data_IF_791488671826
#
_entry.id   IF_791488671826
#
_cell.length_a   1.000
_cell.length_b   1.000
_cell.length_c   1.000
_cell.angle_alpha   90.00
_cell.angle_beta   90.00
_cell.angle_gamma   90.00
#
_symmetry.space_group_name_H-M   'P 1'
#
loop_
_entity.id
_entity.type
_entity.pdbx_description
1 polymer ?
#
# COMPACT_ATOMS: atom_id res chain seq x y z
N UNK A 1 12.36 -16.32 5.41
CA UNK A 1 11.50 -16.84 5.30
C UNK A 1 10.48 -16.63 6.46
N UNK A 2 11.06 -16.54 7.64
CA UNK A 2 10.20 -16.23 8.95
C UNK A 2 9.95 -14.99 9.60
N UNK A 3 10.98 -14.09 9.23
CA UNK A 3 10.57 -12.61 9.03
C UNK A 3 9.48 -12.03 7.77
N UNK A 4 9.04 -12.60 6.84
CA UNK A 4 8.23 -12.25 5.75
C UNK A 4 7.35 -12.85 6.56
N UNK A 5 7.19 -14.08 7.25
CA UNK A 5 6.26 -14.59 7.61
C UNK A 5 5.47 -13.60 8.97
N UNK A 6 6.31 -13.05 9.59
CA UNK A 6 5.92 -12.45 10.41
C UNK A 6 5.62 -11.23 10.66
N UNK A 7 5.98 -10.24 9.55
CA UNK A 7 6.01 -9.00 9.21
C UNK A 7 4.49 -9.59 8.20
N UNK A 8 3.73 -10.14 8.01
CA UNK A 8 2.67 -10.50 7.33
C UNK A 8 1.53 -10.60 8.40
N UNK A 9 2.40 -11.25 9.71
CA UNK A 9 1.38 -11.54 10.54
C UNK A 9 1.01 -9.87 11.68
N UNK A 10 2.09 -9.69 11.44
CA UNK A 10 1.75 -8.17 12.14
C UNK A 10 0.42 -7.26 11.71
N UNK A 11 1.09 -7.08 9.89
CA UNK A 11 -0.17 -6.10 9.17
C UNK A 11 -1.32 -6.19 9.15
N UNK A 12 -1.58 -7.80 9.24
CA UNK A 12 -2.80 -8.40 8.66
C UNK A 12 -4.18 -7.49 9.03
N UNK A 13 -4.39 -7.39 10.42
CA UNK A 13 -5.46 -6.46 10.88
C UNK A 13 -5.51 -5.35 10.81
N UNK A 14 -4.21 -4.86 10.63
CA UNK A 14 -4.39 -2.88 9.98
C UNK A 14 -5.01 -3.10 8.64
N UNK A 15 -4.26 -4.06 7.86
CA UNK A 15 -4.23 -3.77 6.67
C UNK A 15 -5.72 -4.04 5.92
N UNK A 16 -6.23 -5.26 6.73
CA UNK A 16 -8.05 -5.50 6.46
C UNK A 16 -8.93 -4.71 6.97
N UNK A 17 -8.68 -3.58 8.07
CA UNK A 17 -9.42 -2.37 8.33
C UNK A 17 -9.49 -1.56 7.81
N UNK A 18 -8.79 -1.68 6.19
CA UNK A 18 -8.62 -0.55 5.09
C UNK A 18 -10.07 -0.88 4.31
N UNK A 19 -10.61 -2.17 3.96
CA UNK A 19 -10.99 -2.83 2.87
C UNK A 19 -12.60 -2.05 3.55
N UNK A 20 -13.50 -1.86 1.95
CA UNK A 20 -14.32 -1.64 1.89
C UNK A 20 -14.93 -3.14 1.52
N UNK A 21 -16.30 -3.14 1.03
CA UNK A 21 -16.89 -3.86 0.97
C UNK A 21 -17.13 -4.21 -0.36
N UNK A 22 -16.72 -3.77 -1.14
CA UNK A 22 -16.00 -3.81 -2.30
C UNK A 22 -14.59 -5.39 -2.37
N UNK A 23 -13.97 -4.96 -1.49
CA UNK A 23 -12.41 -6.33 -1.37
C UNK A 23 -13.29 -7.24 -1.38
N UNK A 24 -12.99 -8.70 -1.98
CA UNK A 24 -13.56 -9.66 -2.17
C UNK A 24 -12.61 -10.87 -1.94
N UNK A 25 -11.29 -10.39 -1.70
CA UNK A 25 -9.97 -11.43 -1.40
C UNK A 25 -9.16 -10.98 0.25
N UNK A 26 -8.99 -11.69 0.92
CA UNK A 26 -8.16 -11.23 2.19
C UNK A 26 -6.42 -11.02 1.71
N UNK A 27 -5.97 -10.94 2.35
CA UNK A 27 -4.37 -10.59 2.51
C UNK A 27 -4.00 -12.31 2.45
N UNK A 28 -2.84 -12.20 1.14
CA UNK A 28 -2.21 -13.66 1.33
C UNK A 28 -2.34 -14.23 0.25
N UNK A 29 -3.51 -13.73 -0.99
CA UNK A 29 -4.01 -14.24 -1.97
C UNK A 29 -2.47 -13.30 -3.17
N UNK A 30 -2.38 -14.68 -4.13
CA UNK A 30 -1.38 -13.79 -5.86
C UNK A 30 -2.15 -12.69 -6.27
N UNK A 31 -2.83 -12.48 -5.90
CA UNK A 31 -3.75 -11.43 -6.60
C UNK A 31 -5.06 -10.84 -5.74
N UNK A 32 -5.56 -9.50 -5.82
CA UNK A 32 -6.71 -8.81 -5.45
C UNK A 32 -7.75 -9.27 -6.17
N UNK A 33 -9.07 -9.35 -5.82
CA UNK A 33 -10.22 -9.12 -6.22
C UNK A 33 -10.85 -7.94 -5.54
N UNK A 34 -11.57 -6.80 -6.58
CA UNK A 34 -12.33 -5.69 -6.32
C UNK A 34 -13.35 -5.50 -6.94
N UNK A 35 -14.81 -5.89 -6.42
CA UNK A 35 -15.82 -5.52 -6.80
C UNK A 35 -16.26 -4.02 -7.72
N UNK A 36 -16.31 -4.00 -8.77
CA UNK A 36 -16.39 -2.63 -9.97
C UNK A 36 -17.97 -2.70 -9.78
N UNK A 37 -18.44 -2.98 -9.97
CA UNK A 37 -19.97 -2.98 -10.20
C UNK A 37 -20.64 -2.20 -9.36
N UNK A 38 -20.66 -1.73 -8.11
CA UNK A 38 -21.21 -0.47 -7.55
C UNK A 38 -20.68 0.62 -7.82
N UNK A 39 -19.56 0.64 -8.42
CA UNK A 39 -19.22 1.97 -8.72
C UNK A 39 -19.32 2.35 -10.38
N UNK A 40 -19.16 1.62 -11.52
CA UNK A 40 -19.27 1.80 -12.18
C UNK A 40 -20.58 1.90 -12.90
N UNK A 41 -21.93 1.81 -12.11
CA UNK A 41 -23.23 2.22 -12.54
C UNK A 41 -23.46 3.06 -12.10
N UNK A 42 -22.44 4.19 -11.78
CA UNK A 42 -22.79 5.83 -11.64
C UNK A 42 -21.81 6.66 -12.90
N UNK A 43 -21.39 5.53 -13.76
CA UNK A 43 -20.85 5.92 -14.86
C UNK A 43 -21.29 5.48 -16.20
N UNK A 44 -21.47 6.20 -17.25
CA UNK A 44 -21.87 6.14 -18.62
C UNK A 44 -21.19 5.54 -19.58
N UNK A 45 -19.75 5.85 -19.38
CA UNK A 45 -18.42 5.73 -20.00
C UNK A 45 -17.02 5.50 -18.59
N UNK A 46 -16.63 4.13 -18.15
CA UNK A 46 -15.67 4.12 -17.13
C UNK A 46 -14.81 4.47 -17.81
N UNK A 47 -13.74 4.79 -16.88
CA UNK A 47 -11.79 4.86 -17.47
C UNK A 47 -11.37 4.63 -16.53
N UNK A 48 -10.65 3.97 -16.51
CA UNK A 48 -9.67 3.57 -15.38
C UNK A 48 -8.01 3.95 -15.19
N UNK A 49 -7.88 4.68 -13.87
CA UNK A 49 -6.44 5.79 -14.30
C UNK A 49 -5.73 5.13 -13.10
N UNK A 50 -4.52 4.54 -13.70
CA UNK A 50 -3.39 3.79 -13.18
C UNK A 50 -2.00 4.58 -12.44
N UNK A 51 -1.86 4.52 -11.28
CA UNK A 51 -0.33 5.40 -11.32
C UNK A 51 0.62 4.63 -10.61
N UNK A 52 1.62 4.28 -10.96
CA UNK A 52 2.56 4.11 -9.69
C UNK A 52 4.17 4.93 -9.36
N UNK A 53 4.25 4.96 -8.24
CA UNK A 53 5.28 6.00 -7.82
C UNK A 53 6.04 5.85 -6.09
N UNK A 54 7.07 5.75 -6.29
CA UNK A 54 7.83 5.43 -5.21
C UNK A 54 7.98 6.51 -4.12
N UNK A 55 8.48 6.82 -2.77
CA UNK A 55 9.05 7.48 -1.69
C UNK A 55 10.13 8.71 -2.27
N UNK A 56 10.87 7.98 -3.05
CA UNK A 56 12.16 9.07 -3.72
C UNK A 56 13.25 8.91 -2.68
N UNK A 57 14.12 9.80 -2.41
CA UNK A 57 14.95 10.10 -1.98
C UNK A 57 14.70 10.25 -0.21
N UNK A 58 13.72 10.80 0.05
CA UNK A 58 13.04 10.98 1.52
C UNK A 58 12.66 9.69 2.24
N UNK A 59 12.91 9.08 1.67
CA UNK A 59 13.66 7.62 2.41
C UNK A 59 15.02 7.28 3.34
N UNK A 60 15.88 8.16 2.80
CA UNK A 60 17.02 8.36 3.23
C UNK A 60 17.24 8.99 4.52
N UNK A 61 15.87 10.26 4.75
CA UNK A 61 16.12 11.19 6.11
C UNK A 61 15.63 10.22 6.74
N UNK A 62 14.49 9.35 6.30
CA UNK A 62 13.53 8.57 7.34
C UNK A 62 14.58 6.84 7.86
N UNK A 63 15.58 6.64 7.15
CA UNK A 63 16.32 5.87 7.56
C UNK A 63 17.04 6.34 8.67
N UNK A 64 17.64 7.73 8.29
CA UNK A 64 18.89 8.21 9.55
C UNK A 64 18.00 8.80 10.95
N UNK A 65 16.88 8.98 10.50
CA UNK A 65 15.83 9.26 11.77
C UNK A 65 15.32 7.88 12.83
N UNK A 66 15.34 6.95 11.98
CA UNK A 66 14.68 5.55 12.28
C UNK A 66 13.16 5.74 12.39
N UNK A 67 12.62 6.58 12.13
CA UNK A 67 11.15 7.13 12.02
C UNK A 67 10.58 6.68 10.40
N UNK A 68 9.53 5.77 9.85
CA UNK A 68 9.25 4.93 9.52
C UNK A 68 7.64 4.87 8.99
N UNK A 69 7.09 5.27 9.88
CA UNK A 69 5.57 5.65 10.05
C UNK A 69 4.45 6.45 8.97
N UNK A 70 5.78 7.44 8.79
CA UNK A 70 5.28 8.76 7.98
C UNK A 70 5.53 8.29 6.63
N UNK A 71 6.47 7.44 5.95
CA UNK A 71 6.46 7.23 4.69
C UNK A 71 5.95 6.53 4.18
N UNK A 72 4.92 5.37 4.55
CA UNK A 72 3.54 4.87 4.19
C UNK A 72 2.13 5.70 4.46
N UNK A 73 2.41 6.47 4.54
CA UNK A 73 1.21 8.36 4.29
C UNK A 73 1.83 8.83 3.02
N UNK A 74 3.43 9.09 2.95
CA UNK A 74 3.85 9.59 1.38
C UNK A 74 3.60 8.80 0.66
N UNK A 75 3.73 7.77 0.59
CA UNK A 75 3.62 6.81 -0.67
C UNK A 75 2.04 7.05 -1.05
N UNK A 76 1.11 6.26 -0.26
CA UNK A 76 -0.13 6.40 -0.80
C UNK A 76 -0.29 8.26 -0.98
N UNK A 77 0.05 8.93 -0.29
CA UNK A 77 -0.19 10.09 -0.88
C UNK A 77 0.07 10.63 -2.71
N UNK A 78 1.43 10.36 -2.40
CA UNK A 78 1.83 10.61 -4.35
C UNK A 78 1.26 10.09 -5.05
N UNK A 79 1.00 8.05 -4.90
CA UNK A 79 0.49 7.89 -6.33
C UNK A 79 -1.29 8.08 -6.05
N UNK A 80 -1.76 8.89 -5.02
CA UNK A 80 -2.93 9.15 -5.13
C UNK A 80 -3.06 10.76 -5.91
N UNK A 81 -2.36 11.33 -5.48
CA UNK A 81 -2.48 12.71 -6.07
C UNK A 81 -2.29 12.46 -7.52
N UNK A 82 -1.55 11.54 -8.17
CA UNK A 82 -1.15 11.40 -9.69
C UNK A 82 -2.85 11.05 -10.03
N UNK A 83 -3.47 10.18 -9.33
CA UNK A 83 -4.70 9.87 -9.54
C UNK A 83 -5.76 11.18 -9.54
N UNK A 84 -5.95 12.04 -9.16
CA UNK A 84 -6.33 12.86 -8.61
C UNK A 84 -6.11 14.22 -9.67
N UNK A 85 -5.01 14.30 -10.39
CA UNK A 85 -4.77 15.40 -11.40
C UNK A 85 -5.33 15.48 -12.08
N UNK A 86 -5.67 13.59 -12.58
CA UNK A 86 -6.37 12.99 -13.57
C UNK A 86 -7.74 13.05 -13.83
N UNK A 87 -8.27 13.60 -12.47
CA UNK A 87 -9.79 13.97 -12.43
C UNK A 87 -10.47 12.56 -11.47
N UNK A 88 -9.78 11.41 -11.46
CA UNK A 88 -9.89 10.08 -11.12
C UNK A 88 -9.86 10.14 -9.29
N UNK A 89 -11.07 8.83 -9.44
CA UNK A 89 -11.20 8.59 -7.09
C UNK A 89 -9.94 7.30 -7.48
N UNK A 90 -9.33 7.25 -6.04
CA UNK A 90 -8.20 6.42 -5.96
C UNK A 90 -9.40 5.48 -4.53
N UNK A 91 -9.23 3.94 -5.42
CA UNK A 91 -10.05 2.71 -4.98
C UNK A 91 -9.37 1.93 -4.10
N UNK A 92 -7.93 1.65 -4.51
CA UNK A 92 -7.34 0.41 -4.26
C UNK A 92 -5.93 0.82 -4.45
N UNK A 93 -5.47 0.43 -3.52
CA UNK A 93 -3.57 0.48 -3.09
C UNK A 93 -2.88 -0.87 -3.39
N UNK A 94 -1.53 -0.57 -3.87
CA UNK A 94 -0.64 -2.04 -4.08
C UNK A 94 0.29 -1.23 -3.60
N UNK A 95 1.63 -1.75 -2.91
CA UNK A 95 2.72 -1.74 -2.24
C UNK A 95 3.75 -2.76 -3.01
N UNK A 96 5.12 -1.86 -2.84
CA UNK A 96 6.11 -3.11 -3.26
C UNK A 96 7.18 -2.45 -2.13
N UNK A 97 7.92 -3.10 -0.85
CA UNK A 97 8.92 -3.05 0.02
C UNK A 97 9.89 -4.11 -0.22
N UNK A 98 11.14 -3.07 -0.44
CA UNK A 98 12.18 -4.27 -1.00
C UNK A 98 13.20 -3.59 0.15
N UNK A 99 13.95 -4.67 0.76
CA UNK A 99 15.00 -4.57 1.35
C UNK A 99 16.15 -5.18 1.13
N UNK A 100 17.50 -4.80 1.88
CA UNK A 100 18.40 -5.77 1.78
C UNK A 100 18.13 -7.05 2.86
N UNK A 101 17.73 -6.71 3.73
CA UNK A 101 17.49 -7.68 5.27
C UNK A 101 16.26 -7.40 5.15
N UNK A 102 15.32 -8.01 5.87
CA UNK A 102 13.83 -7.96 5.87
C UNK A 102 13.87 -7.69 7.67
N UNK A 103 12.89 -6.42 8.46
CA UNK A 103 12.91 -6.49 9.45
C UNK A 103 11.53 -6.00 9.81
N UNK A 104 10.65 -6.99 10.49
CA UNK A 104 8.91 -6.96 10.82
C UNK A 104 8.66 -5.57 11.40
N UNK A 105 9.28 -4.87 12.38
CA UNK A 105 9.05 -3.95 12.89
C UNK A 105 8.95 -2.57 11.60
N UNK A 106 9.98 -2.62 10.96
CA UNK A 106 10.21 -1.81 10.06
C UNK A 106 8.92 -1.52 8.92
N UNK A 107 8.43 -2.78 8.78
CA UNK A 107 7.94 -2.82 7.70
C UNK A 107 6.36 -3.17 8.61
N UNK A 108 6.22 -3.36 9.31
CA UNK A 108 5.09 -3.10 9.98
C UNK A 108 5.00 -1.14 10.67
N UNK A 109 5.80 -0.31 10.79
CA UNK A 109 5.73 0.88 10.78
C UNK A 109 5.43 1.81 9.91
N UNK A 110 5.72 0.98 8.39
CA UNK A 110 5.66 1.24 7.35
C UNK A 110 4.05 1.06 6.54
N UNK A 111 4.01 0.08 6.86
CA UNK A 111 2.12 -0.61 6.20
C UNK A 111 1.58 0.45 7.55
N UNK A 112 1.89 0.77 8.47
CA UNK A 112 0.77 1.31 9.71
C UNK A 112 0.57 3.02 9.01
N UNK A 113 1.41 3.63 8.08
CA UNK A 113 1.42 4.72 7.94
C UNK A 113 0.36 4.62 6.34
N UNK A 114 0.85 3.19 5.82
CA UNK A 114 -0.29 3.44 4.16
C UNK A 114 -1.59 2.73 5.03
N UNK A 115 -1.86 2.20 6.25
CA UNK A 115 -3.12 2.03 6.93
C UNK A 115 -3.86 3.35 6.97
N UNK A 116 -3.27 3.79 7.74
CA UNK A 116 -3.80 5.07 8.69
C UNK A 116 -4.05 6.36 7.04
N UNK A 117 -3.52 6.22 6.00
CA UNK A 117 -3.53 7.42 5.15
C UNK A 117 -4.67 6.70 4.00
N UNK A 118 -4.41 5.26 3.64
CA UNK A 118 -5.60 4.49 3.34
C UNK A 118 -7.32 4.72 3.97
N UNK A 119 -7.17 4.39 5.24
CA UNK A 119 -8.25 5.02 6.22
C UNK A 119 -9.05 6.45 6.25
N UNK A 120 -8.23 7.22 5.32
CA UNK A 120 -8.52 8.91 5.82
C UNK A 120 -8.91 8.94 4.50
N UNK A 121 -9.00 8.30 2.90
CA UNK A 121 -9.29 8.66 1.94
C UNK A 121 -9.95 7.84 1.14
N UNK A 122 -10.60 6.33 1.86
CA UNK A 122 -11.21 5.38 1.94
C UNK A 122 -11.05 4.33 0.62
N UNK A 123 -9.50 4.50 0.73
CA UNK A 123 -8.81 3.32 -0.03
C UNK A 123 -8.42 2.40 0.49
N UNK A 124 -8.81 1.16 -0.21
CA UNK A 124 -8.40 -0.02 0.22
C UNK A 124 -7.04 -0.24 -0.15
N UNK A 125 -5.74 -0.97 0.92
CA UNK A 125 -5.07 -1.63 0.71
C UNK A 125 -5.37 -3.07 0.56
N UNK A 126 -4.94 -3.40 -0.74
CA UNK A 126 -5.23 -5.06 -1.09
C UNK A 126 -4.63 -5.70 -1.55
N UNK A 127 -2.80 -5.39 -1.32
CA UNK A 127 -1.74 -5.84 -1.27
C UNK A 127 -0.76 -5.20 -1.22
N UNK A 128 0.41 -6.02 -2.14
CA UNK A 128 1.35 -5.88 -2.10
C UNK A 128 2.23 -7.06 -2.29
N UNK A 129 3.92 -6.44 -2.25
CA UNK A 129 5.31 -7.34 -2.06
C UNK A 129 6.01 -6.86 -1.25
N UNK A 130 6.53 -7.61 -0.30
CA UNK A 130 7.52 -7.19 0.65
C UNK A 130 8.82 -8.16 0.18
N UNK A 131 9.96 -7.73 -0.33
CA UNK A 131 11.06 -8.59 -0.95
C UNK A 131 12.15 -8.52 0.03
N UNK A 132 12.85 -9.44 0.14
CA UNK A 132 14.03 -9.38 0.66
C UNK A 132 15.21 -9.48 -0.48
N UNK A 133 15.86 -8.87 -0.69
CA UNK A 133 16.83 -8.55 -1.79
C UNK A 133 18.36 -8.58 -1.49
N UNK A 134 19.15 -9.51 -0.53
CA UNK A 134 21.02 -8.92 -0.07
C UNK A 134 21.29 -8.39 -1.17
N UNK A 135 22.04 -7.43 -1.02
CA UNK A 135 23.49 -6.99 -1.55
C UNK A 135 23.02 -5.91 -2.83
N UNK A 136 21.29 -5.79 -3.24
CA UNK A 136 20.80 -4.92 -4.32
C UNK A 136 20.52 -4.01 -3.63
N UNK A 137 19.71 -3.85 -2.49
CA UNK A 137 19.47 -2.57 -1.49
C UNK A 137 20.05 -2.13 -0.46
N UNK A 138 20.27 -0.76 0.03
CA UNK A 138 21.45 -0.69 1.23
C UNK A 138 20.53 -0.48 2.18
#
# INVERSE_FOLDING_TARGET
IDAGNEAVNRIKDGVKSTFTSNVLTGIGSFGSLYDLKPILENYHHPVMVQSIDGVGTKIIIARKLKIFDTIGIDLLSAAANDILVMGARPLTFLDYIANDKLNPETVEEIVSGMVKACKSTGVSLVGGETAEMPDTYL
#
